data_IF_906045360142
#
_entry.id   IF_906045360142
#
_cell.length_a   1.000
_cell.length_b   1.000
_cell.length_c   1.000
_cell.angle_alpha   90.00
_cell.angle_beta   90.00
_cell.angle_gamma   90.00
#
_symmetry.space_group_name_H-M   'P 1'
#
loop_
_entity.id
_entity.type
_entity.pdbx_description
1 polymer ?
#
# COMPACT_ATOMS: atom_id res chain seq x y z
N UNK A 1 10.29 36.15 44.85
CA UNK A 1 11.99 36.18 46.09
C UNK A 1 12.88 35.17 45.33
N UNK A 2 14.24 36.21 45.04
CA UNK A 2 14.35 37.70 44.43
C UNK A 2 15.70 37.83 43.95
N UNK A 3 15.30 38.93 43.23
CA UNK A 3 16.65 40.64 42.92
C UNK A 3 17.97 39.89 43.12
N UNK A 4 18.95 40.15 41.74
CA UNK A 4 19.30 41.00 41.38
C UNK A 4 20.83 41.57 41.79
N UNK A 5 21.48 42.34 40.57
CA UNK A 5 22.53 43.18 40.31
C UNK A 5 24.13 42.29 40.82
N UNK A 6 25.17 42.53 39.28
CA UNK A 6 25.82 43.09 39.10
C UNK A 6 26.72 43.79 39.46
N UNK A 7 28.27 43.65 38.77
CA UNK A 7 29.30 44.21 38.59
C UNK A 7 30.54 44.17 39.69
N UNK A 8 31.49 44.22 39.03
CA UNK A 8 32.70 45.04 39.33
C UNK A 8 33.84 43.57 39.95
N UNK A 9 34.98 43.53 39.35
CA UNK A 9 36.27 44.76 38.86
C UNK A 9 37.44 43.84 38.28
N UNK A 10 38.27 44.20 37.68
CA UNK A 10 39.75 44.50 37.03
C UNK A 10 41.06 44.50 36.67
N UNK A 11 41.91 44.51 36.56
CA UNK A 11 42.84 44.52 35.77
C UNK A 11 43.62 43.13 36.07
N UNK A 12 45.25 43.03 35.02
CA UNK A 12 46.13 44.59 34.52
C UNK A 12 47.25 43.31 33.32
N UNK A 13 47.12 44.49 32.32
CA UNK A 13 48.36 44.90 31.59
C UNK A 13 49.54 43.62 31.63
N UNK A 14 50.07 43.35 30.30
CA UNK A 14 51.64 43.98 30.11
C UNK A 14 52.15 43.95 28.68
N UNK A 15 52.14 45.21 28.14
CA UNK A 15 53.22 45.23 27.13
C UNK A 15 52.89 45.07 25.92
N UNK A 16 52.82 45.78 24.96
CA UNK A 16 53.74 46.01 23.58
C UNK A 16 53.48 47.91 23.25
N UNK A 17 54.71 48.45 23.09
CA UNK A 17 54.54 49.50 23.15
C UNK A 17 55.99 49.54 21.70
N UNK A 18 56.39 49.99 20.95
CA UNK A 18 57.00 50.31 20.05
C UNK A 18 57.10 50.29 18.39
N UNK A 19 56.83 51.48 18.12
CA UNK A 19 57.51 52.20 16.84
C UNK A 19 57.09 51.13 15.27
N UNK A 20 55.85 52.18 14.64
CA UNK A 20 56.56 53.35 13.61
C UNK A 20 56.93 52.16 12.13
N UNK A 21 55.93 52.52 10.79
CA UNK A 21 55.78 53.75 10.21
C UNK A 21 54.73 52.85 9.28
N UNK A 22 53.63 53.55 8.63
CA UNK A 22 52.79 53.84 7.42
C UNK A 22 53.32 53.45 6.14
N UNK A 23 52.69 53.21 4.81
CA UNK A 23 50.88 52.96 4.87
C UNK A 23 50.94 51.53 3.76
N UNK A 24 49.39 51.85 3.61
CA UNK A 24 48.31 51.74 2.76
C UNK A 24 48.96 51.09 1.37
N UNK A 25 48.79 49.62 1.49
CA UNK A 25 48.93 49.05 0.16
C UNK A 25 48.18 47.80 0.05
N UNK A 26 47.84 47.07 0.99
CA UNK A 26 47.46 45.51 1.28
C UNK A 26 45.65 45.83 1.36
N UNK A 27 44.79 46.54 1.00
CA UNK A 27 43.66 46.21 1.36
C UNK A 27 42.63 45.90 0.35
N UNK A 28 43.61 45.94 -1.13
CA UNK A 28 42.76 45.61 -2.08
C UNK A 28 43.21 44.01 -2.22
N UNK A 29 44.58 43.78 -2.03
CA UNK A 29 44.60 42.17 -1.96
C UNK A 29 43.97 41.38 -0.75
N UNK A 30 43.44 41.67 0.03
CA UNK A 30 42.66 40.93 1.26
C UNK A 30 40.64 40.91 0.63
N UNK A 31 40.98 42.29 -0.21
CA UNK A 31 38.87 42.50 -0.68
C UNK A 31 38.45 41.57 -1.51
N UNK A 32 39.76 41.73 -2.19
CA UNK A 32 39.62 40.31 -3.93
C UNK A 32 39.90 39.29 -3.13
N UNK A 33 40.31 38.73 -2.75
CA UNK A 33 40.39 37.28 -2.07
C UNK A 33 39.56 36.65 -1.40
N UNK A 34 38.44 37.29 -0.06
CA UNK A 34 37.38 37.96 0.70
C UNK A 34 36.25 37.68 -0.61
N UNK A 35 36.51 38.43 -1.64
CA UNK A 35 35.38 38.21 -3.09
C UNK A 35 35.39 37.01 -3.45
N UNK A 36 36.20 36.36 -3.26
CA UNK A 36 37.10 35.25 -4.25
C UNK A 36 36.53 34.20 -3.77
N UNK A 37 36.59 33.83 -2.62
CA UNK A 37 36.10 32.64 -1.50
C UNK A 37 34.24 32.68 -1.25
N UNK A 38 34.26 34.19 -1.13
CA UNK A 38 32.41 33.66 -1.47
C UNK A 38 31.05 33.83 -2.61
N UNK A 39 32.10 33.46 -3.88
CA UNK A 39 31.33 33.30 -4.84
C UNK A 39 31.96 31.57 -5.10
N UNK A 40 32.65 31.30 -4.35
CA UNK A 40 32.98 30.06 -4.86
C UNK A 40 31.78 28.79 -3.95
N UNK A 41 31.79 29.50 -2.36
CA UNK A 41 30.83 28.97 -1.63
C UNK A 41 29.29 28.45 -2.23
N UNK A 42 28.88 29.67 -2.72
CA UNK A 42 27.42 29.95 -3.49
C UNK A 42 27.13 28.79 -4.57
N UNK A 43 28.57 28.21 -5.52
CA UNK A 43 28.05 27.50 -6.31
C UNK A 43 28.55 25.95 -5.85
N UNK A 44 28.94 25.35 -4.90
CA UNK A 44 29.11 24.38 -4.42
C UNK A 44 27.72 23.94 -3.13
N UNK A 45 27.30 24.80 -2.83
CA UNK A 45 25.62 24.32 -2.36
C UNK A 45 24.49 23.59 -3.09
N UNK A 46 24.75 24.18 -4.93
CA UNK A 46 23.83 24.14 -5.82
C UNK A 46 23.91 22.90 -6.07
N UNK A 47 24.75 22.14 -6.10
CA UNK A 47 24.92 21.00 -6.84
C UNK A 47 24.91 19.86 -6.60
N UNK A 48 24.93 20.30 -4.73
CA UNK A 48 24.17 19.27 -3.66
C UNK A 48 22.73 18.36 -4.21
N UNK A 49 21.85 19.59 -4.08
CA UNK A 49 20.59 19.38 -4.92
C UNK A 49 20.39 18.57 -5.56
N UNK A 50 21.17 18.07 -6.78
CA UNK A 50 20.51 17.54 -8.15
C UNK A 50 20.35 15.71 -8.11
N UNK A 51 21.08 15.39 -6.79
CA UNK A 51 21.60 14.08 -6.67
C UNK A 51 20.49 13.34 -5.50
N UNK A 52 18.87 14.19 -5.77
CA UNK A 52 17.84 13.23 -5.25
C UNK A 52 17.96 12.03 -5.90
N UNK A 53 18.46 11.38 -6.07
CA UNK A 53 18.08 9.70 -6.58
C UNK A 53 16.93 9.24 -6.26
N UNK A 54 15.80 9.40 -7.16
CA UNK A 54 14.61 8.50 -7.27
C UNK A 54 15.00 7.16 -6.92
N UNK A 55 15.11 6.68 -5.67
CA UNK A 55 15.32 5.12 -5.92
C UNK A 55 13.65 4.85 -6.30
N UNK A 56 13.66 4.86 -7.80
CA UNK A 56 13.01 3.80 -8.05
C UNK A 56 12.93 2.25 -7.55
N UNK A 57 11.47 1.85 -7.15
CA UNK A 57 11.25 0.81 -6.53
C UNK A 57 12.15 -0.73 -7.42
N UNK A 58 13.07 -1.29 -6.87
CA UNK A 58 13.54 -2.12 -8.19
C UNK A 58 12.48 -3.15 -8.16
N UNK A 59 12.42 -3.30 -9.39
CA UNK A 59 11.32 -4.14 -10.10
C UNK A 59 11.69 -5.71 -9.72
N UNK A 60 12.93 -6.08 -9.73
CA UNK A 60 13.70 -6.74 -9.56
C UNK A 60 12.73 -7.78 -8.48
N UNK A 61 12.42 -8.89 -8.18
CA UNK A 61 12.09 -9.50 -6.84
C UNK A 61 12.67 -10.21 -5.80
N UNK A 62 12.09 -10.39 -4.96
CA UNK A 62 13.12 -11.22 -3.86
C UNK A 62 12.47 -12.28 -3.87
N UNK A 63 13.17 -13.62 -3.57
CA UNK A 63 12.60 -14.89 -3.56
C UNK A 63 12.58 -14.96 -1.94
N UNK A 64 11.44 -14.82 -1.55
CA UNK A 64 10.57 -16.05 -0.79
C UNK A 64 10.00 -17.20 -0.11
N UNK A 65 10.50 -17.87 0.44
CA UNK A 65 10.09 -19.33 0.93
C UNK A 65 9.36 -19.25 1.93
N UNK A 66 7.92 -19.73 1.94
CA UNK A 66 7.21 -19.61 2.96
C UNK A 66 7.59 -20.79 4.11
N UNK A 67 7.87 -20.77 5.26
CA UNK A 67 8.36 -21.85 5.63
C UNK A 67 7.34 -23.29 6.39
N UNK A 68 6.19 -22.41 5.79
CA UNK A 68 4.76 -23.29 6.45
C UNK A 68 4.84 -23.95 5.65
N UNK A 69 4.62 -23.55 4.33
CA UNK A 69 3.93 -24.61 3.24
C UNK A 69 4.92 -24.67 1.92
N UNK A 70 6.41 -24.38 2.14
CA UNK A 70 7.26 -24.94 1.46
C UNK A 70 7.58 -23.98 -0.07
N UNK A 71 6.21 -22.80 -0.28
CA UNK A 71 6.53 -22.46 -1.39
C UNK A 71 7.05 -21.66 -1.65
N UNK A 72 7.38 -21.51 -2.75
CA UNK A 72 8.68 -19.90 -3.01
C UNK A 72 7.65 -19.49 -4.26
N UNK A 73 8.30 -17.70 -3.58
CA UNK A 73 7.81 -16.58 -3.97
C UNK A 73 8.62 -15.99 -5.15
N UNK A 74 8.41 -15.43 -5.74
CA UNK A 74 8.97 -13.63 -6.36
C UNK A 74 7.58 -12.94 -5.26
N UNK A 75 8.82 -12.04 -4.53
CA UNK A 75 8.13 -11.35 -3.79
C UNK A 75 8.22 -9.88 -4.14
N UNK A 76 7.29 -8.58 -4.17
CA UNK A 76 8.00 -7.11 -3.96
C UNK A 76 7.25 -6.56 -2.81
N UNK A 77 8.29 -5.88 -1.87
CA UNK A 77 8.00 -4.84 -1.02
C UNK A 77 7.79 -3.72 -1.40
N UNK A 78 6.60 -3.28 -0.95
CA UNK A 78 6.03 -1.52 -0.66
C UNK A 78 6.03 -0.82 0.08
N UNK A 79 6.87 -0.58 1.06
CA UNK A 79 7.59 0.10 1.98
C UNK A 79 5.77 0.81 3.12
N UNK A 80 6.33 0.64 3.90
CA UNK A 80 5.11 1.66 5.06
C UNK A 80 5.62 3.04 4.59
N UNK A 81 4.35 3.91 5.76
CA UNK A 81 4.66 5.27 5.42
C UNK A 81 3.92 5.68 6.69
N UNK A 82 4.02 6.91 7.39
CA UNK A 82 3.36 6.98 8.42
C UNK A 82 1.79 7.00 8.98
N UNK A 83 1.46 6.39 7.46
CA UNK A 83 -0.04 5.62 7.84
C UNK A 83 -0.13 4.30 7.74
N UNK A 84 0.27 3.74 6.91
CA UNK A 84 0.38 2.50 6.80
C UNK A 84 1.66 1.45 6.76
N UNK A 85 1.31 0.46 7.48
CA UNK A 85 2.53 -0.61 7.77
C UNK A 85 3.47 -1.00 6.45
N UNK A 86 3.01 -1.02 5.25
CA UNK A 86 3.52 -1.41 4.42
C UNK A 86 2.79 -2.71 3.32
N UNK A 87 3.19 -3.37 2.53
CA UNK A 87 3.05 -4.35 1.67
C UNK A 87 3.34 -5.34 1.44
N UNK A 88 3.73 -6.63 1.26
CA UNK A 88 4.45 -7.33 0.38
C UNK A 88 3.66 -7.85 -0.63
N UNK A 89 4.03 -8.40 -1.73
CA UNK A 89 3.07 -8.95 -2.24
C UNK A 89 4.04 -10.16 -3.07
N UNK A 90 3.31 -11.48 -3.21
CA UNK A 90 4.36 -12.26 -3.81
C UNK A 90 3.47 -13.63 -4.88
N UNK A 91 4.38 -13.74 -5.72
CA UNK A 91 3.72 -14.46 -6.84
C UNK A 91 4.64 -15.23 -7.17
N UNK A 92 3.69 -16.99 -7.37
CA UNK A 92 4.41 -18.13 -7.48
C UNK A 92 3.35 -18.89 -9.01
N UNK A 93 3.82 -19.08 -9.90
CA UNK A 93 3.03 -19.83 -11.47
C UNK A 93 3.56 -20.77 -11.94
N UNK A 94 2.77 -21.51 -12.54
CA UNK A 94 2.84 -22.66 -13.33
C UNK A 94 4.21 -22.83 -14.05
N UNK A 95 4.93 -23.73 -14.56
CA UNK A 95 6.47 -23.98 -14.84
C UNK A 95 6.56 -23.74 -16.04
N UNK A 96 5.33 -23.83 -17.36
CA UNK A 96 5.22 -23.17 -18.65
C UNK A 96 4.71 -21.57 -18.28
N UNK A 97 4.64 -20.71 -17.06
CA UNK A 97 4.11 -19.45 -17.70
C UNK A 97 4.74 -18.21 -17.61
N UNK A 98 5.92 -18.45 -17.96
CA UNK A 98 7.28 -17.84 -18.44
C UNK A 98 7.61 -17.66 -20.61
N UNK A 99 6.64 -18.95 -21.01
CA UNK A 99 6.48 -19.16 -22.13
C UNK A 99 4.98 -18.96 -22.52
N UNK A 100 4.20 -18.81 -22.00
CA UNK A 100 2.91 -19.21 -22.30
C UNK A 100 2.36 -18.93 -21.23
N UNK A 101 0.48 -17.59 -21.71
CA UNK A 101 0.15 -17.27 -20.63
C UNK A 101 -0.54 -18.04 -19.75
N UNK A 102 -0.35 -17.97 -18.04
CA UNK A 102 -1.08 -18.34 -17.24
C UNK A 102 -2.45 -17.67 -16.69
N UNK A 103 -2.96 -18.20 -16.47
CA UNK A 103 -4.43 -17.92 -16.18
C UNK A 103 -4.86 -17.52 -14.48
N UNK A 104 -3.80 -18.50 -13.54
CA UNK A 104 -3.40 -18.62 -12.22
C UNK A 104 -2.76 -18.35 -11.63
N UNK A 105 -2.77 -18.21 -10.57
CA UNK A 105 -1.32 -18.15 -9.65
C UNK A 105 -1.35 -18.58 -8.37
N UNK A 106 -0.56 -18.73 -7.25
CA UNK A 106 -0.46 -18.93 -6.40
C UNK A 106 0.42 -17.11 -5.71
N UNK A 107 -0.55 -16.37 -4.57
CA UNK A 107 -0.37 -15.42 -4.21
C UNK A 107 0.17 -15.51 -3.06
N UNK A 108 1.50 -14.77 -2.23
CA UNK A 108 1.05 -14.43 -0.92
C UNK A 108 1.28 -12.93 -1.03
N UNK A 109 0.33 -12.44 0.16
CA UNK A 109 -0.23 -11.42 0.40
C UNK A 109 0.01 -11.09 2.00
N UNK A 110 1.15 -10.29 2.37
CA UNK A 110 1.38 -9.89 3.83
C UNK A 110 1.18 -8.39 3.72
N UNK A 111 0.28 -7.86 4.59
CA UNK A 111 -0.72 -6.34 4.60
C UNK A 111 -0.21 -6.21 6.33
N UNK A 112 1.25 -5.14 6.06
CA UNK A 112 1.80 -4.95 7.47
C UNK A 112 0.73 -3.48 8.24
N UNK A 113 0.99 -3.61 9.40
CA UNK A 113 0.64 -2.72 10.01
C UNK A 113 1.41 -1.67 11.49
N UNK A 114 1.21 -0.71 11.29
CA UNK A 114 2.12 -0.08 12.63
C UNK A 114 1.94 -0.06 13.67
N UNK A 115 0.36 -0.39 14.35
CA UNK A 115 0.13 -1.25 15.66
C UNK A 115 -1.14 -1.98 15.69
N UNK A 116 -1.96 -2.63 16.98
CA UNK A 116 -3.46 -3.36 16.70
C UNK A 116 -4.32 -2.25 16.33
N UNK A 117 -4.73 -1.17 15.96
CA UNK A 117 -5.58 -0.27 15.43
C UNK A 117 -5.67 -0.68 13.94
N UNK A 118 -4.39 -0.04 13.53
CA UNK A 118 -4.51 -0.03 12.28
C UNK A 118 -4.37 -2.00 11.47
N UNK A 119 -3.94 -2.55 12.16
CA UNK A 119 -4.10 -3.91 12.00
C UNK A 119 -5.68 -4.64 11.42
N UNK A 120 -6.94 -3.58 11.65
CA UNK A 120 -8.01 -4.29 11.44
C UNK A 120 -8.43 -3.68 9.58
N UNK A 121 -7.00 -2.71 8.99
CA UNK A 121 -7.48 -1.98 7.90
C UNK A 121 -7.52 -3.00 6.90
N UNK A 122 -7.55 -2.79 5.87
CA UNK A 122 -7.21 -3.42 4.28
C UNK A 122 -6.27 -3.25 3.66
N UNK A 123 -5.89 -4.27 2.49
CA UNK A 123 -5.13 -4.05 1.62
C UNK A 123 -5.94 -4.75 0.26
N UNK A 124 -4.85 -4.24 -0.59
CA UNK A 124 -5.59 -4.60 -2.22
C UNK A 124 -4.67 -4.26 -3.17
N UNK A 125 -4.70 -5.32 -4.43
CA UNK A 125 -3.92 -5.74 -5.59
C UNK A 125 -4.61 -5.52 -6.28
N UNK A 126 -4.27 -4.50 -7.42
CA UNK A 126 -5.04 -4.42 -9.08
C UNK A 126 -3.94 -5.25 -9.84
N UNK A 127 -4.52 -6.20 -10.45
CA UNK A 127 -3.85 -7.21 -11.33
C UNK A 127 -3.26 -6.92 -12.61
N UNK A 128 -4.07 -5.07 -13.05
CA UNK A 128 -3.94 -4.75 -14.05
C UNK A 128 -2.94 -3.52 -14.11
N UNK A 129 -2.72 -3.30 -12.99
CA UNK A 129 -1.82 -1.68 -12.56
C UNK A 129 -2.85 -1.07 -12.19
N UNK A 130 -3.74 -0.20 -12.83
CA UNK A 130 -4.84 0.51 -12.47
C UNK A 130 -6.00 0.23 -11.72
N UNK A 131 -6.41 1.28 -10.83
CA UNK A 131 -7.96 0.94 -9.93
C UNK A 131 -8.47 0.43 -10.96
N UNK A 132 -9.10 1.52 -12.00
CA UNK A 132 -10.21 0.92 -13.50
C UNK A 132 -9.83 0.36 -13.84
N UNK A 133 -10.89 -0.47 -14.76
CA UNK A 133 -10.67 -1.84 -15.56
C UNK A 133 -9.70 -2.79 -15.34
N UNK A 134 -9.71 -3.24 -14.64
CA UNK A 134 -8.74 -4.23 -14.05
C UNK A 134 -9.16 -5.40 -12.61
N UNK A 135 -8.88 -6.39 -12.54
CA UNK A 135 -9.40 -7.19 -11.63
C UNK A 135 -8.69 -6.79 -10.18
N UNK A 136 -9.56 -6.69 -9.55
CA UNK A 136 -8.71 -6.00 -8.05
C UNK A 136 -9.52 -7.38 -6.64
N UNK A 137 -8.33 -7.65 -6.53
CA UNK A 137 -8.30 -8.29 -4.71
C UNK A 137 -8.19 -7.35 -3.71
N UNK A 138 -9.62 -7.50 -3.05
CA UNK A 138 -9.24 -7.16 -1.74
C UNK A 138 -9.32 -7.85 -0.47
N UNK A 139 -8.36 -7.92 0.85
CA UNK A 139 -7.74 -8.68 1.47
C UNK A 139 -7.77 -7.92 2.76
N UNK A 140 -8.69 -8.80 3.85
CA UNK A 140 -8.52 -7.28 4.95
C UNK A 140 -9.11 -8.93 6.11
N UNK A 141 -8.79 -8.58 7.89
CA UNK A 141 -8.78 -9.36 8.76
C UNK A 141 -10.59 -9.35 8.94
N UNK A 142 -11.19 -10.36 9.32
CA UNK A 142 -12.25 -10.12 10.71
C UNK A 142 -12.37 -11.58 11.28
N UNK A 143 -12.61 -11.38 12.56
CA UNK A 143 -12.60 -12.30 14.22
C UNK A 143 -11.16 -13.34 13.74
N UNK A 144 -10.22 -12.81 13.33
CA UNK A 144 -9.28 -13.88 13.24
C UNK A 144 -9.33 -14.58 12.05
N UNK A 145 -9.80 -14.14 11.24
CA UNK A 145 -9.40 -14.87 9.35
C UNK A 145 -9.41 -13.70 8.88
N UNK A 146 -8.49 -14.19 7.70
CA UNK A 146 -8.87 -12.92 6.34
C UNK A 146 -9.70 -13.60 5.76
N UNK A 147 -10.17 -12.64 5.10
CA UNK A 147 -11.30 -12.33 4.14
C UNK A 147 -10.44 -12.06 2.66
N UNK A 148 -11.41 -12.25 1.68
CA UNK A 148 -11.06 -11.75 0.33
C UNK A 148 -12.38 -10.80 -0.46
N UNK A 149 -12.40 -10.22 -1.20
CA UNK A 149 -13.07 -10.11 -2.10
C UNK A 149 -12.57 -9.60 -3.41
N UNK A 150 -12.60 -10.28 -4.60
CA UNK A 150 -12.73 -9.69 -5.73
C UNK A 150 -13.42 -9.08 -6.10
N UNK A 151 -13.15 -7.86 -6.65
CA UNK A 151 -13.69 -6.58 -7.52
C UNK A 151 -13.38 -5.51 -9.07
N UNK A 152 -14.05 -4.87 -9.29
CA UNK A 152 -14.15 -4.35 -10.17
C UNK A 152 -14.39 -3.35 -10.24
N UNK A 153 -14.25 -2.17 -11.15
CA UNK A 153 -14.73 -0.53 -11.37
C UNK A 153 -14.13 -0.39 -12.52
N UNK A 154 -15.45 0.73 -13.23
CA UNK A 154 -15.28 1.41 -14.48
C UNK A 154 -14.51 2.82 -14.31
N UNK A 155 -14.41 3.41 -12.97
CA UNK A 155 -14.20 4.73 -12.52
C UNK A 155 -13.75 4.22 -10.70
N UNK A 156 -13.02 6.30 -10.84
CA UNK A 156 -12.42 5.99 -9.16
C UNK A 156 -13.80 6.40 -8.24
N UNK A 157 -14.31 5.33 -8.17
CA UNK A 157 -15.17 5.13 -6.90
C UNK A 157 -15.66 3.45 -6.46
N UNK A 158 -16.16 3.66 -5.25
CA UNK A 158 -16.74 2.11 -4.70
C UNK A 158 -16.43 0.72 -5.48
N UNK A 159 -15.51 -0.08 -5.55
CA UNK A 159 -15.52 -1.14 -6.61
C UNK A 159 -16.45 -2.42 -6.31
N UNK A 160 -17.50 -2.40 -7.30
CA UNK A 160 -18.16 -3.41 -7.45
C UNK A 160 -17.67 -4.83 -7.25
N UNK A 161 -19.10 -5.89 -7.27
CA UNK A 161 -18.05 -7.06 -6.91
C UNK A 161 -17.97 -7.90 -8.56
N UNK A 162 -16.47 -8.52 -8.67
CA UNK A 162 -16.79 -9.34 -9.53
C UNK A 162 -17.17 -10.22 -10.14
N UNK A 163 -17.97 -10.12 -11.08
CA UNK A 163 -19.29 -11.50 -11.68
C UNK A 163 -18.39 -12.00 -12.99
N UNK A 164 -17.11 -12.33 -13.29
CA UNK A 164 -16.30 -13.12 -14.11
C UNK A 164 -16.20 -14.05 -12.99
N UNK A 165 -15.42 -15.59 -13.84
CA UNK A 165 -15.06 -16.65 -13.34
C UNK A 165 -13.60 -16.99 -12.09
N UNK A 166 -13.14 -15.88 -12.14
CA UNK A 166 -11.89 -15.86 -10.68
C UNK A 166 -12.47 -16.29 -9.34
N UNK A 167 -11.65 -17.14 -8.74
CA UNK A 167 -11.89 -17.52 -7.57
C UNK A 167 -10.74 -17.26 -6.76
N UNK A 168 -10.71 -17.46 -5.26
CA UNK A 168 -9.73 -17.26 -4.15
C UNK A 168 -9.97 -18.48 -3.51
N UNK A 169 -9.38 -19.10 -3.48
CA UNK A 169 -9.07 -20.51 -2.25
C UNK A 169 -7.78 -20.24 -1.45
N UNK A 170 -7.95 -20.24 0.00
CA UNK A 170 -6.68 -19.95 0.71
C UNK A 170 -5.90 -21.23 1.39
N UNK A 171 -4.48 -21.21 0.89
CA UNK A 171 -3.76 -22.36 1.05
C UNK A 171 -3.78 -22.00 2.73
N UNK A 172 -3.06 -20.86 3.59
CA UNK A 172 -2.75 -20.19 4.85
C UNK A 172 -3.33 -18.84 4.88
N UNK A 173 -3.42 -18.72 6.01
CA UNK A 173 -3.67 -17.46 6.59
C UNK A 173 -3.43 -16.83 7.79
N UNK A 174 -3.09 -16.08 8.59
CA UNK A 174 -2.59 -15.84 9.77
C UNK A 174 -3.17 -13.95 10.54
N UNK A 175 -3.59 -13.70 11.22
CA UNK A 175 -3.75 -12.18 11.57
C UNK A 175 -3.12 -12.22 13.66
N UNK A 176 -2.68 -11.09 13.44
CA UNK A 176 -1.90 -10.32 14.71
C UNK A 176 -2.16 -9.50 14.78
N UNK A 177 -1.21 -8.81 15.96
CA UNK A 177 -1.53 -7.16 16.28
C UNK A 177 -0.81 -6.38 15.32
N UNK A 178 0.29 -6.81 14.07
CA UNK A 178 1.16 -6.06 12.94
C UNK A 178 0.29 -6.46 11.85
N UNK A 179 -0.52 -7.01 11.66
CA UNK A 179 -1.09 -7.21 10.35
C UNK A 179 -1.24 -8.39 10.19
N UNK A 180 -1.34 -8.85 8.77
CA UNK A 180 -2.15 -10.09 8.51
C UNK A 180 -1.20 -10.90 7.16
N UNK A 181 -1.77 -12.29 7.31
CA UNK A 181 -0.60 -12.35 5.69
C UNK A 181 -1.91 -13.50 5.32
N UNK A 182 -1.66 -13.95 4.04
CA UNK A 182 -2.34 -14.78 2.80
C UNK A 182 -1.94 -15.11 1.88
N UNK A 183 -1.57 -16.88 2.22
CA UNK A 183 -1.07 -17.58 0.97
C UNK A 183 -2.33 -17.98 0.12
N UNK A 184 -2.62 -18.02 -0.73
CA UNK A 184 -3.80 -18.50 -2.12
C UNK A 184 -3.78 -18.85 -3.08
N UNK A 185 -4.57 -19.71 -3.73
CA UNK A 185 -4.68 -20.04 -5.15
C UNK A 185 -5.57 -19.11 -5.60
N UNK A 186 -5.17 -18.24 -6.39
CA UNK A 186 -6.19 -17.30 -7.88
C UNK A 186 -6.58 -18.07 -8.95
N UNK A 187 -7.71 -18.52 -8.97
CA UNK A 187 -7.93 -18.82 -10.18
C UNK A 187 -8.17 -18.26 -11.58
N UNK A 188 -8.23 -18.50 -12.68
CA UNK A 188 -8.90 -17.31 -13.66
C UNK A 188 -8.48 -15.59 -13.43
N UNK A 189 -7.70 -15.36 -12.30
CA UNK A 189 -7.62 -13.93 -12.13
C UNK A 189 -6.63 -13.14 -12.83
N UNK A 190 -5.72 -13.83 -14.10
CA UNK A 190 -4.65 -13.00 -14.88
C UNK A 190 -5.77 -12.75 -15.80
N UNK A 191 -7.07 -12.79 -16.02
CA UNK A 191 -7.63 -12.30 -17.29
C UNK A 191 -9.10 -11.91 -16.72
N UNK A 192 -9.68 -10.81 -17.07
CA UNK A 192 -10.98 -10.36 -16.92
C UNK A 192 -11.79 -9.59 -17.87
N UNK A 193 -13.17 -9.93 -17.66
CA UNK A 193 -14.10 -9.28 -18.29
C UNK A 193 -15.29 -9.07 -17.48
N UNK A 194 -15.70 -7.73 -17.43
CA UNK A 194 -16.72 -7.25 -16.76
C UNK A 194 -17.42 -5.59 -17.14
N UNK A 195 -18.80 -5.86 -18.19
CA UNK A 195 -19.48 -4.54 -17.75
C UNK A 195 -18.94 -4.22 -19.66
N UNK A 196 -18.50 -5.09 -20.10
CA UNK A 196 -17.83 -4.84 -21.66
C UNK A 196 -16.93 -4.27 -21.62
N UNK A 197 -16.06 -4.62 -20.40
CA UNK A 197 -14.25 -4.19 -20.50
C UNK A 197 -13.94 -5.61 -20.12
N UNK A 198 -12.56 -5.63 -21.21
CA UNK A 198 -11.96 -6.78 -20.79
C UNK A 198 -10.01 -6.78 -20.84
N UNK A 199 -9.66 -7.89 -20.29
CA UNK A 199 -8.28 -7.41 -19.52
C UNK A 199 -7.46 -8.53 -19.20
N UNK A 200 -5.93 -8.09 -19.59
CA UNK A 200 -5.31 -9.72 -18.97
C UNK A 200 -3.98 -9.06 -18.65
N UNK A 201 -3.15 -9.93 -17.85
CA UNK A 201 -2.02 -9.72 -17.48
C UNK A 201 -0.55 -11.18 -18.22
N UNK A 202 -0.08 -10.62 -19.11
CA UNK A 202 0.56 -11.75 -19.74
C UNK A 202 1.82 -12.12 -19.04
N UNK A 203 1.92 -13.34 -18.74
CA UNK A 203 3.01 -13.83 -17.73
C UNK A 203 3.84 -14.12 -18.95
N UNK A 204 4.13 -14.46 -19.95
CA UNK A 204 4.77 -14.63 -20.83
C UNK A 204 5.92 -13.51 -21.26
N UNK A 205 5.59 -12.74 -20.62
CA UNK A 205 5.95 -11.37 -21.25
C UNK A 205 6.95 -10.88 -19.87
N UNK A 206 7.29 -12.11 -19.11
CA UNK A 206 8.60 -11.84 -17.43
C UNK A 206 8.27 -10.90 -17.10
N UNK A 207 6.87 -9.89 -17.44
CA UNK A 207 6.60 -8.35 -16.70
C UNK A 207 5.30 -8.25 -15.93
N UNK A 208 5.18 -8.06 -14.93
CA UNK A 208 3.40 -7.80 -14.71
C UNK A 208 3.24 -6.23 -14.25
N UNK A 209 2.57 -5.39 -14.58
CA UNK A 209 1.81 -3.85 -14.32
C UNK A 209 0.76 -4.71 -13.11
N UNK A 210 1.47 -4.36 -11.63
CA UNK A 210 0.21 -4.45 -10.68
C UNK A 210 0.19 -3.08 -9.64
N UNK A 211 -0.81 -2.63 -8.87
CA UNK A 211 -1.42 -1.72 -8.31
C UNK A 211 -1.24 -2.14 -6.86
N UNK A 212 -0.94 -1.18 -6.08
CA UNK A 212 -1.75 -1.45 -4.51
C UNK A 212 -2.22 -0.54 -3.85
N UNK A 213 -3.30 -0.70 -2.84
CA UNK A 213 -3.73 -0.12 -2.09
C UNK A 213 -3.98 -0.75 -0.84
N UNK A 214 -3.77 0.31 0.28
CA UNK A 214 -3.79 -0.19 1.76
C UNK A 214 -4.40 1.15 2.74
N UNK A 215 -5.41 0.78 3.61
CA UNK A 215 -6.02 1.42 4.61
C UNK A 215 -5.85 1.22 5.89
N UNK A 216 -6.02 2.17 6.55
CA UNK A 216 -6.45 1.64 7.91
C UNK A 216 -7.74 1.55 8.94
N UNK A 217 -8.35 1.79 7.94
CA UNK A 217 -10.19 2.13 7.97
C UNK A 217 -10.82 0.73 7.94
N UNK A 218 -10.94 -0.36 9.44
CA UNK A 218 -11.71 -1.47 8.84
C UNK A 218 -13.17 -1.52 7.29
N UNK A 219 -13.54 -2.15 6.44
CA UNK A 219 -14.13 -2.31 5.45
C UNK A 219 -15.31 -2.49 6.85
N UNK A 220 -16.47 -1.85 6.10
CA UNK A 220 -18.05 -2.00 6.79
C UNK A 220 -18.67 -3.19 6.21
N UNK A 221 -19.34 -3.88 7.24
CA UNK A 221 -20.12 -5.18 7.35
C UNK A 221 -18.93 -5.90 6.56
N UNK A 222 -18.01 -6.43 7.81
CA UNK A 222 -16.44 -7.29 7.15
C UNK A 222 -16.81 -8.74 7.05
N UNK A 223 -18.35 -9.09 7.74
CA UNK A 223 -18.43 -10.88 7.50
C UNK A 223 -19.11 -11.04 6.37
N UNK A 224 -19.19 -10.63 5.06
CA UNK A 224 -19.80 -10.64 4.10
C UNK A 224 -18.80 -9.48 2.94
N UNK A 225 -17.84 -10.34 2.51
CA UNK A 225 -17.32 -10.21 1.22
C UNK A 225 -17.70 -9.60 0.15
N UNK A 226 -18.90 -9.74 -0.33
CA UNK A 226 -19.77 -9.11 -1.47
C UNK A 226 -19.96 -7.81 -1.04
N UNK A 227 -20.68 -7.81 0.43
CA UNK A 227 -21.27 -6.41 0.79
C UNK A 227 -20.82 -5.50 1.40
N UNK A 228 -19.30 -5.50 1.45
CA UNK A 228 -18.00 -5.01 2.20
C UNK A 228 -18.02 -3.40 1.18
N UNK A 229 -18.42 -2.43 2.17
CA UNK A 229 -17.66 -0.97 2.12
C UNK A 229 -16.84 -0.47 2.52
N UNK A 230 -15.95 0.14 1.58
CA UNK A 230 -14.33 0.79 2.08
C UNK A 230 -14.80 1.85 1.84
N UNK A 231 -13.73 2.34 2.75
CA UNK A 231 -12.94 3.72 2.56
C UNK A 231 -12.24 3.93 1.68
N UNK A 232 -11.96 4.81 1.25
CA UNK A 232 -10.32 5.45 0.05
C UNK A 232 -9.07 4.37 0.95
N UNK A 233 -8.64 4.42 0.14
CA UNK A 233 -7.26 3.72 0.24
C UNK A 233 -6.46 5.10 1.11
N UNK A 234 -5.74 4.78 1.55
CA UNK A 234 -4.66 5.88 2.67
C UNK A 234 -3.60 5.63 1.51
N UNK A 235 -2.92 4.84 1.05
CA UNK A 235 -1.63 4.96 0.37
C UNK A 235 -1.68 3.92 -0.73
N UNK A 236 -1.22 4.19 -2.01
CA UNK A 236 -1.34 3.85 -3.32
C UNK A 236 -0.53 3.89 -3.96
N UNK A 237 -0.26 2.93 -5.48
CA UNK A 237 0.75 3.32 -6.49
C UNK A 237 0.46 1.62 -7.16
N UNK A 238 0.99 1.95 -7.90
CA UNK A 238 2.17 0.94 -9.09
C UNK A 238 3.28 0.76 -8.62
N UNK A 239 3.37 -0.60 -9.06
CA UNK A 239 5.13 -1.30 -9.42
C UNK A 239 5.12 -2.61 -10.93
N UNK A 240 6.23 -1.81 -11.98
CA UNK A 240 5.99 -3.37 -12.57
C UNK A 240 7.51 -4.06 -11.85
N UNK A 241 6.68 -5.32 -11.72
CA UNK A 241 6.81 -6.65 -11.63
C UNK A 241 7.72 -7.64 -12.64
N UNK A 242 8.71 -7.56 -12.46
CA UNK A 242 9.85 -8.23 -12.81
C UNK A 242 9.51 -9.84 -12.72
N UNK A 243 9.19 -10.91 -13.49
CA UNK A 243 9.32 -12.30 -13.03
C UNK A 243 10.51 -13.22 -13.01
N UNK A 244 11.41 -13.45 -11.98
CA UNK A 244 12.58 -14.20 -12.75
C UNK A 244 12.57 -16.00 -12.13
N UNK A 245 12.24 -15.94 -10.83
CA UNK A 245 11.94 -17.49 -9.92
C UNK A 245 10.52 -17.70 -10.08
N UNK A 246 9.44 -16.87 -10.36
CA UNK A 246 7.87 -17.24 -9.91
C UNK A 246 7.40 -18.74 -10.59
N UNK A 247 8.09 -19.20 -11.67
CA UNK A 247 7.58 -20.44 -12.55
C UNK A 247 8.08 -21.10 -11.99
N UNK A 248 7.44 -22.64 -11.70
CA UNK A 248 7.87 -24.04 -10.64
C UNK A 248 7.08 -25.31 -11.38
N UNK A 249 8.30 -26.27 -11.27
CA UNK A 249 7.75 -27.52 -11.83
C UNK A 249 6.95 -27.84 -10.00
N UNK A 250 6.89 -27.23 -8.69
CA UNK A 250 6.35 -28.02 -7.87
C UNK A 250 5.00 -27.19 -7.82
N UNK A 251 4.79 -26.17 -8.71
CA UNK A 251 3.30 -25.44 -8.82
C UNK A 251 1.77 -26.17 -8.67
N UNK A 252 2.08 -27.03 -9.32
CA UNK A 252 0.41 -28.20 -8.94
C UNK A 252 0.40 -29.06 -7.92
N UNK A 253 1.79 -29.16 -6.84
CA UNK A 253 1.46 -29.53 -5.93
C UNK A 253 1.38 -28.63 -4.70
N UNK A 254 1.80 -27.37 -4.83
CA UNK A 254 1.65 -25.99 -4.20
C UNK A 254 -0.26 -25.68 -4.80
N UNK A 255 -0.52 -25.88 -5.57
CA UNK A 255 -1.96 -25.46 -5.93
C UNK A 255 -2.78 -26.36 -5.08
N UNK A 256 -2.50 -27.78 -5.04
CA UNK A 256 -3.22 -28.86 -4.31
C UNK A 256 -3.59 -28.76 -2.93
N UNK A 257 -2.45 -27.91 -2.40
CA UNK A 257 -2.55 -27.29 -0.43
C UNK A 257 -4.22 -26.07 -0.74
N UNK A 258 -4.04 -25.59 -1.75
CA UNK A 258 -5.74 -24.75 -1.48
C UNK A 258 -6.90 -25.38 -1.66
N UNK A 259 -7.67 -25.33 -0.27
CA UNK A 259 -8.50 -26.31 0.55
C UNK A 259 -9.40 -25.29 1.35
N UNK A 260 -9.48 -23.76 1.61
CA UNK A 260 -10.11 -23.33 2.58
C UNK A 260 -10.28 -22.13 1.93
N UNK A 261 -11.68 -22.09 1.93
CA UNK A 261 -12.30 -20.86 1.73
C UNK A 261 -13.29 -20.71 3.20
N UNK A 262 -13.28 -18.71 3.49
CA UNK A 262 -13.78 -18.35 4.66
C UNK A 262 -15.27 -18.31 4.47
N UNK A 263 -16.05 -18.99 5.52
CA UNK A 263 -17.78 -19.00 5.26
C UNK A 263 -17.97 -17.60 4.88
N UNK A 264 -18.74 -16.89 4.30
CA UNK A 264 -19.82 -15.60 4.15
C UNK A 264 -20.76 -15.52 4.85
N UNK A 265 -20.81 -14.85 5.31
CA UNK A 265 -22.15 -14.33 6.71
C UNK A 265 -22.51 -12.87 6.26
N UNK A 266 -23.17 -13.08 5.06
CA UNK A 266 -24.04 -12.08 4.04
C UNK A 266 -25.55 -12.12 5.13
N UNK A 267 -25.66 -11.20 6.09
CA UNK A 267 -27.35 -11.34 6.53
C UNK A 267 -27.90 -10.44 5.11
N UNK A 268 -29.18 -11.39 4.49
CA UNK A 268 -29.33 -10.86 3.14
C UNK A 268 -30.75 -9.87 4.04
N UNK A 269 -30.39 -8.80 4.36
CA UNK A 269 -31.33 -7.03 3.95
C UNK A 269 -32.13 -7.54 2.88
N UNK A 270 -32.26 -8.46 1.97
CA UNK A 270 -33.50 -8.63 1.54
C UNK A 270 -34.65 -8.32 1.88
N UNK A 271 -35.61 -7.14 1.96
CA UNK A 271 -36.64 -7.64 2.21
C UNK A 271 -37.38 -7.38 3.84
N UNK A 272 -37.14 -6.15 4.55
CA UNK A 272 -38.67 -5.85 5.27
C UNK A 272 -39.40 -4.78 4.32
N UNK A 273 -39.72 -5.18 3.23
CA UNK A 273 -41.25 -4.41 3.20
C UNK A 273 -42.09 -4.41 4.52
N UNK A 274 -41.53 -3.27 5.39
CA UNK A 274 -42.73 -3.00 6.27
C UNK A 274 -43.12 -2.31 5.66
N UNK A 275 -44.40 -2.84 5.14
CA UNK A 275 -46.10 -1.82 4.56
C UNK A 275 -46.50 -1.56 6.77
N UNK A 276 -45.31 -0.12 6.54
CA UNK A 276 -46.44 0.34 7.95
C UNK A 276 -47.87 0.68 7.74
N UNK A 277 -48.91 0.29 7.95
CA UNK A 277 -50.12 0.66 7.14
C UNK A 277 -49.84 2.03 7.41
N UNK A 278 -50.53 3.42 6.72
CA UNK A 278 -51.20 4.32 6.84
C UNK A 278 -51.88 4.47 7.78
N UNK A 279 -52.19 5.29 9.09
CA UNK A 279 -53.18 5.47 9.94
C UNK A 279 -54.52 5.77 8.61
N UNK A 280 -55.48 4.97 9.17
CA UNK A 280 -56.72 5.70 8.07
C UNK A 280 -57.25 6.47 9.06
N UNK A 281 -57.22 8.26 8.65
CA UNK A 281 -58.22 8.74 9.09
C UNK A 281 -59.32 8.19 9.34
N UNK A 282 -60.26 7.76 10.31
CA UNK A 282 -61.70 7.78 10.76
C UNK A 282 -62.16 8.95 11.01
N UNK A 283 -62.81 9.80 9.66
CA UNK A 283 -63.31 11.06 9.99
C UNK A 283 -65.00 10.33 10.47
N UNK A 284 -64.79 9.97 12.00
CA UNK A 284 -66.45 9.89 12.50
C UNK A 284 -66.87 11.38 12.09
N UNK A 285 -67.98 11.59 11.43
CA UNK A 285 -69.22 12.45 11.18
C UNK A 285 -70.14 11.92 12.34
N UNK A 286 -70.58 12.61 13.10
CA UNK A 286 -71.87 12.53 14.20
C UNK A 286 -71.90 13.36 15.24
N UNK A 287 -72.22 14.77 15.55
CA UNK A 287 -73.28 15.54 15.77
C UNK A 287 -74.28 14.80 16.97
N UNK A 288 -74.02 15.84 17.91
CA UNK A 288 -74.98 16.06 19.09
C UNK A 288 -73.88 16.61 20.54
N UNK A 289 -74.56 17.68 21.03
CA UNK A 289 -74.63 18.01 21.76
C UNK A 289 -74.15 19.45 21.81
#
# INVERSE_FOLDING_TARGET
MSLASNERESNCNRFMAGMLTRPALLSNLFILTMMLLNRTFAAIVAVCTLLSGCLAQDPLPTTYKDPKTGISFDTWNVPGSSGTGGLTFGMALPSTALEDDATEFIGYLHCAANNATTARGWCGISLGGSMVDSLLLIAYPDRGRVRTSLRFTSGYTMPGVYTGNATVTQISSAVNATGFSLTFHCRDCLHWSQNGTTGSASTSGSMLDFGYAQSIEAPVNPSCPDGIRLARHDSQGTWTALLDSAASESYDKWRALANHTVPTNCTNTRGRNSSVPSPSRLFGNRLFG
#
